data_IF_575105567863
#
_entry.id   IF_575105567863
#
_cell.length_a   1.000
_cell.length_b   1.000
_cell.length_c   1.000
_cell.angle_alpha   90.00
_cell.angle_beta   90.00
_cell.angle_gamma   90.00
#
_symmetry.space_group_name_H-M   'P 1'
#
loop_
_entity.id
_entity.type
_entity.pdbx_description
1 polymer ?
#
# COMPACT_ATOMS: atom_id res chain seq x y z
N UNK A 1 8.53 -12.53 8.28
CA UNK A 1 9.45 -13.36 8.59
C UNK A 1 11.04 -13.18 8.06
N UNK A 2 10.60 -13.18 6.24
CA UNK A 2 11.64 -12.15 5.46
C UNK A 2 12.45 -11.09 5.98
N UNK A 3 11.68 -10.12 5.99
CA UNK A 3 12.72 -8.52 6.20
C UNK A 3 12.88 -9.08 7.59
N UNK A 4 12.78 -9.60 8.73
CA UNK A 4 13.23 -10.10 9.92
C UNK A 4 14.50 -10.57 9.77
N UNK A 5 15.11 -11.74 8.75
CA UNK A 5 15.89 -12.68 8.37
C UNK A 5 16.95 -11.44 8.06
N UNK A 6 16.90 -10.82 6.85
CA UNK A 6 17.34 -10.00 6.73
C UNK A 6 18.13 -9.01 7.18
N UNK A 7 17.48 -8.25 7.65
CA UNK A 7 18.02 -7.62 9.30
C UNK A 7 18.65 -7.73 9.77
N UNK A 8 18.42 -8.51 10.87
CA UNK A 8 19.33 -9.95 11.36
C UNK A 8 20.68 -10.22 10.34
N UNK A 9 20.80 -10.65 9.45
CA UNK A 9 22.14 -11.00 8.44
C UNK A 9 22.52 -9.96 8.19
N UNK A 10 22.08 -8.63 8.23
CA UNK A 10 23.09 -7.13 8.05
C UNK A 10 23.75 -6.88 9.14
N UNK A 11 22.76 -6.79 10.24
CA UNK A 11 23.00 -6.70 11.94
C UNK A 11 24.31 -7.47 12.35
N UNK A 12 24.48 -8.86 11.89
CA UNK A 12 25.77 -10.02 12.45
C UNK A 12 26.80 -9.80 11.61
N UNK A 13 26.34 -9.87 10.24
CA UNK A 13 27.49 -9.46 9.23
C UNK A 13 28.25 -8.33 9.81
N UNK A 14 27.73 -7.28 10.13
CA UNK A 14 28.53 -5.57 10.69
C UNK A 14 29.27 -5.77 12.03
N UNK A 15 28.38 -6.54 12.62
CA UNK A 15 29.43 -7.11 14.10
C UNK A 15 30.36 -8.08 13.57
N UNK A 16 30.37 -9.16 13.02
CA UNK A 16 31.59 -10.00 12.52
C UNK A 16 32.33 -9.47 12.07
N UNK A 17 32.30 -8.50 10.62
CA UNK A 17 33.52 -7.56 10.18
C UNK A 17 33.94 -6.59 11.09
N UNK A 18 32.75 -5.78 11.85
CA UNK A 18 33.40 -5.49 13.14
C UNK A 18 34.58 -5.55 14.37
N UNK A 19 33.94 -7.16 14.39
CA UNK A 19 35.22 -7.87 15.37
C UNK A 19 36.19 -8.36 14.35
N UNK A 20 36.44 -8.66 13.36
CA UNK A 20 37.43 -9.25 12.47
C UNK A 20 38.53 -7.78 12.11
N UNK A 21 37.76 -6.77 11.31
CA UNK A 21 39.04 -5.52 11.22
C UNK A 21 38.90 -4.97 12.45
N UNK A 22 38.59 -4.80 13.93
CA UNK A 22 38.87 -4.16 14.84
C UNK A 22 38.51 -2.87 15.33
N UNK A 23 37.09 -2.76 14.15
CA UNK A 23 36.28 -1.70 14.31
C UNK A 23 34.88 -1.68 14.89
N UNK A 24 35.00 -2.25 16.06
CA UNK A 24 33.73 -2.68 16.84
C UNK A 24 33.31 -1.25 17.23
N UNK A 25 34.05 -0.72 17.95
CA UNK A 25 34.06 0.91 18.09
C UNK A 25 32.91 2.07 17.13
N UNK A 26 33.44 1.67 15.89
CA UNK A 26 32.60 2.28 15.00
C UNK A 26 31.32 1.99 14.82
N UNK A 27 31.38 0.38 14.86
CA UNK A 27 30.32 0.19 14.35
C UNK A 27 29.03 0.63 15.38
N UNK A 28 29.60 0.32 16.63
CA UNK A 28 28.70 0.80 17.82
C UNK A 28 28.44 2.38 17.83
N UNK A 29 29.16 3.30 17.27
CA UNK A 29 29.34 5.05 16.64
C UNK A 29 27.96 4.90 15.53
N UNK A 30 28.09 3.90 14.46
CA UNK A 30 27.17 4.42 13.87
C UNK A 30 26.20 3.99 13.89
N UNK A 31 25.89 2.70 15.15
CA UNK A 31 24.36 2.11 15.52
C UNK A 31 23.66 3.26 16.38
N UNK A 32 24.40 3.65 16.79
CA UNK A 32 24.00 5.21 17.91
C UNK A 32 23.31 6.51 16.96
N UNK A 33 24.44 6.94 15.70
CA UNK A 33 23.96 7.45 14.85
C UNK A 33 22.92 7.35 13.74
N UNK A 34 22.92 6.49 13.70
CA UNK A 34 21.63 5.71 12.75
C UNK A 34 20.38 5.57 13.76
N UNK A 35 19.99 5.38 14.97
CA UNK A 35 19.36 5.68 16.02
C UNK A 35 19.29 7.10 15.59
N UNK A 36 19.56 7.86 16.12
CA UNK A 36 19.57 9.47 16.27
C UNK A 36 18.79 10.30 14.75
N UNK A 37 19.30 9.77 14.21
CA UNK A 37 18.99 9.76 12.32
C UNK A 37 17.33 9.20 11.91
N UNK A 38 16.92 8.06 12.71
CA UNK A 38 15.61 7.61 12.95
C UNK A 38 14.84 8.71 13.65
N UNK A 39 14.80 8.95 14.62
CA UNK A 39 14.65 9.70 15.17
C UNK A 39 13.99 10.85 14.49
N UNK A 40 15.05 11.83 13.90
CA UNK A 40 15.23 13.03 13.64
C UNK A 40 13.73 12.89 12.16
N UNK A 41 14.30 11.76 11.48
CA UNK A 41 13.56 11.79 9.81
C UNK A 41 12.19 11.49 10.62
N UNK A 42 11.70 10.54 11.34
CA UNK A 42 10.33 10.21 11.95
C UNK A 42 9.76 11.32 12.19
N UNK A 43 10.38 12.11 13.49
CA UNK A 43 9.63 13.72 13.75
C UNK A 43 9.67 14.98 13.01
N UNK A 44 10.69 14.73 11.67
CA UNK A 44 10.62 15.52 10.90
C UNK A 44 9.08 15.09 9.23
N UNK A 45 9.17 13.80 9.35
CA UNK A 45 7.67 13.05 8.45
C UNK A 45 6.78 13.79 9.22
N UNK A 46 6.47 13.41 10.34
CA UNK A 46 5.37 13.47 11.32
C UNK A 46 4.50 14.79 10.89
N UNK A 47 5.19 15.61 10.74
CA UNK A 47 3.91 16.64 11.01
C UNK A 47 3.40 16.92 9.34
N UNK A 48 4.14 16.52 8.38
CA UNK A 48 3.86 16.26 7.22
C UNK A 48 2.30 15.22 6.95
N UNK A 49 2.57 13.91 7.50
CA UNK A 49 1.81 12.94 7.59
C UNK A 49 0.89 13.45 8.37
N UNK A 50 0.42 14.25 9.44
CA UNK A 50 -0.46 14.65 10.29
C UNK A 50 -1.23 15.74 9.41
N UNK A 51 -0.72 16.35 8.58
CA UNK A 51 -1.24 17.25 7.77
C UNK A 51 -1.95 17.30 6.62
N UNK A 52 -1.25 15.92 5.77
CA UNK A 52 -1.85 14.98 5.00
C UNK A 52 -3.21 14.27 5.53
N UNK A 53 -2.85 13.63 6.40
CA UNK A 53 -4.07 12.80 6.86
C UNK A 53 -5.41 13.62 7.72
N UNK A 54 -5.16 15.00 8.18
CA UNK A 54 -6.10 16.03 8.28
C UNK A 54 -6.82 16.61 7.15
N UNK A 55 -6.55 16.66 5.79
CA UNK A 55 -6.59 16.89 4.41
C UNK A 55 -7.68 15.75 4.02
N UNK A 56 -6.99 14.30 4.18
CA UNK A 56 -7.62 13.20 3.49
C UNK A 56 -9.04 12.91 4.29
N UNK A 57 -9.10 13.10 5.76
CA UNK A 57 -10.03 13.30 6.58
C UNK A 57 -10.85 13.97 6.31
N UNK A 58 -11.04 15.25 5.79
CA UNK A 58 -11.58 16.14 5.37
C UNK A 58 -12.26 16.09 4.31
N UNK A 59 -11.57 15.21 3.13
CA UNK A 59 -12.23 15.01 1.90
C UNK A 59 -12.61 13.95 2.00
N UNK A 60 -12.74 12.89 2.66
CA UNK A 60 -13.65 11.83 3.52
C UNK A 60 -14.93 12.02 4.08
N UNK A 61 -14.65 12.82 4.64
CA UNK A 61 -16.08 13.63 5.07
C UNK A 61 -16.81 14.25 4.22
N UNK A 62 -16.21 15.31 3.09
CA UNK A 62 -16.50 16.07 2.41
C UNK A 62 -17.39 15.16 1.65
N UNK A 63 -17.40 13.63 1.24
CA UNK A 63 -18.04 12.67 0.53
C UNK A 63 -16.99 11.87 -0.74
N UNK A 64 -15.84 12.84 -0.76
CA UNK A 64 -14.86 12.60 -1.79
C UNK A 64 -14.73 11.15 -2.23
N UNK A 65 -14.66 10.31 -1.00
CA UNK A 65 -14.59 9.03 -0.88
C UNK A 65 -15.58 8.22 -1.52
N UNK A 66 -17.15 8.62 -1.62
CA UNK A 66 -18.39 8.45 -2.29
C UNK A 66 -18.54 8.53 -3.49
N UNK A 67 -17.99 9.65 -3.68
CA UNK A 67 -17.91 9.78 -5.39
C UNK A 67 -17.13 9.32 -6.29
N UNK A 68 -15.23 8.53 -5.62
CA UNK A 68 -15.01 7.76 -6.28
C UNK A 68 -15.58 6.35 -6.30
N UNK A 69 -16.50 6.08 -4.98
CA UNK A 69 -16.93 4.80 -5.22
C UNK A 69 -17.65 4.85 -6.21
N UNK A 70 -18.63 5.42 -6.50
CA UNK A 70 -19.54 5.88 -7.42
C UNK A 70 -18.89 5.54 -9.16
N UNK A 71 -18.29 6.26 -9.18
CA UNK A 71 -17.06 6.76 -10.61
C UNK A 71 -16.66 5.25 -11.08
N UNK A 72 -16.20 4.11 -9.54
CA UNK A 72 -15.37 3.40 -9.95
C UNK A 72 -16.40 1.92 -10.30
N UNK A 73 -17.89 2.15 -9.48
CA UNK A 73 -18.60 1.04 -9.86
C UNK A 73 -19.00 0.58 -10.92
N UNK A 74 -18.80 0.87 -12.07
CA UNK A 74 -19.13 -0.14 -13.06
C UNK A 74 -17.88 -0.62 -13.49
N UNK A 75 -16.32 0.27 -13.83
CA UNK A 75 -15.62 -0.54 -13.28
C UNK A 75 -15.31 -2.10 -13.04
N UNK A 76 -15.38 -1.83 -11.31
CA UNK A 76 -15.13 -2.76 -10.23
C UNK A 76 -16.37 -3.89 -10.86
N UNK A 77 -17.33 -3.49 -11.06
CA UNK A 77 -18.83 -4.34 -12.08
C UNK A 77 -17.63 -5.15 -12.84
N UNK A 78 -17.35 -5.08 -13.34
CA UNK A 78 -16.58 -6.04 -14.65
C UNK A 78 -15.08 -6.61 -14.39
N UNK A 79 -14.88 -6.33 -13.26
CA UNK A 79 -12.96 -6.85 -12.57
C UNK A 79 -13.62 -7.73 -11.26
N UNK A 80 -15.39 -7.52 -10.77
CA UNK A 80 -15.66 -8.44 -9.64
C UNK A 80 -16.99 -8.63 -9.79
N UNK A 81 -17.31 -9.30 -10.86
CA UNK A 81 -18.70 -9.53 -11.16
C UNK A 81 -19.13 -10.29 -10.56
N UNK A 82 -19.35 -11.35 -9.55
CA UNK A 82 -19.79 -12.34 -8.58
C UNK A 82 -20.39 -11.31 -7.15
N UNK A 83 -18.92 -10.69 -6.40
CA UNK A 83 -19.08 -9.57 -5.54
C UNK A 83 -19.78 -8.13 -5.68
N UNK A 84 -20.28 -7.81 -7.34
CA UNK A 84 -20.89 -6.69 -7.28
C UNK A 84 -22.93 -7.31 -7.29
N UNK A 85 -22.94 -8.22 -7.43
CA UNK A 85 -24.68 -8.73 -7.05
C UNK A 85 -25.16 -8.67 -5.87
N UNK A 86 -24.47 -8.68 -4.45
CA UNK A 86 -24.42 -8.17 -3.48
C UNK A 86 -24.22 -6.80 -3.59
N UNK A 87 -25.41 -5.58 -3.03
CA UNK A 87 -24.98 -4.48 -2.62
C UNK A 87 -23.93 -3.70 -1.56
N UNK A 88 -23.98 -4.56 -0.75
CA UNK A 88 -23.14 -4.15 0.50
C UNK A 88 -21.73 -4.59 0.41
N UNK A 89 -21.67 -6.08 -0.37
CA UNK A 89 -20.29 -6.39 -0.72
C UNK A 89 -19.35 -5.29 -1.71
N UNK A 90 -20.36 -4.98 -2.76
CA UNK A 90 -20.08 -4.06 -3.83
C UNK A 90 -19.86 -2.47 -3.05
N UNK A 91 -20.23 -2.20 -1.89
CA UNK A 91 -19.92 -1.20 -1.40
C UNK A 91 -19.16 -1.08 -0.53
N UNK A 92 -18.07 -2.27 -0.25
CA UNK A 92 -17.30 -2.28 0.59
C UNK A 92 -15.93 -2.44 -0.11
N UNK A 93 -16.20 -3.33 -1.08
CA UNK A 93 -15.08 -3.16 -2.36
C UNK A 93 -14.78 -2.13 -2.69
N UNK A 94 -15.58 -1.26 -3.10
CA UNK A 94 -15.68 0.43 -3.09
C UNK A 94 -15.01 1.35 -2.26
N UNK A 95 -15.50 1.00 -1.19
CA UNK A 95 -14.41 2.39 -0.37
C UNK A 95 -13.26 1.78 -0.29
N UNK A 96 -13.24 0.13 0.00
CA UNK A 96 -11.85 -0.01 -0.34
C UNK A 96 -10.53 0.43 -1.51
N UNK A 97 -11.06 0.31 -2.21
CA UNK A 97 -10.45 0.59 -3.82
C UNK A 97 -10.40 2.25 -3.39
N UNK A 98 -11.17 3.19 -3.43
CA UNK A 98 -11.57 4.39 -2.83
C UNK A 98 -10.31 5.19 -2.35
N UNK A 99 -10.35 4.09 -0.90
CA UNK A 99 -9.32 4.74 0.36
C UNK A 99 -7.80 4.81 -0.49
N UNK A 100 -7.59 3.54 -1.05
CA UNK A 100 -6.27 3.04 -1.48
C UNK A 100 -6.07 4.00 -2.66
N UNK A 101 -6.95 4.53 -3.89
CA UNK A 101 -6.68 5.32 -4.84
C UNK A 101 -6.35 7.09 -3.76
N UNK A 102 -7.15 6.88 -2.84
CA UNK A 102 -6.75 8.36 -2.12
C UNK A 102 -5.38 8.41 -1.17
N UNK A 103 -4.90 6.98 -1.57
CA UNK A 103 -3.59 6.70 -0.59
C UNK A 103 -3.62 6.69 0.93
N UNK A 104 -5.32 6.74 1.38
CA UNK A 104 -5.62 6.11 2.88
C UNK A 104 -4.65 5.19 3.40
N UNK A 105 -3.89 4.61 3.59
CA UNK A 105 -3.33 3.67 3.84
C UNK A 105 -3.84 2.93 5.06
N UNK A 106 -4.10 3.67 6.00
CA UNK A 106 -4.33 3.47 7.46
C UNK A 106 -6.15 3.23 7.15
N UNK A 107 -6.56 3.64 6.45
CA UNK A 107 -8.65 3.57 6.70
C UNK A 107 -8.53 1.82 5.11
N UNK A 108 -7.67 1.91 3.97
CA UNK A 108 -7.49 1.44 2.94
C UNK A 108 -7.98 -0.55 3.86
N UNK A 109 -6.91 -0.48 4.47
CA UNK A 109 -6.50 -1.76 5.43
C UNK A 109 -7.79 -2.60 5.89
N UNK A 110 -7.82 -1.62 6.73
CA UNK A 110 -9.47 -2.53 7.72
C UNK A 110 -10.73 -2.21 6.50
N UNK A 111 -11.05 -1.68 5.47
CA UNK A 111 -11.90 -1.58 4.47
C UNK A 111 -11.66 -2.85 3.61
N UNK A 112 -10.29 -3.09 3.18
CA UNK A 112 -10.16 -4.37 2.15
C UNK A 112 -10.20 -5.92 3.23
N UNK A 113 -9.77 -5.60 4.13
CA UNK A 113 -10.65 -6.89 5.47
C UNK A 113 -11.84 -7.13 5.50
N UNK A 114 -12.68 -5.86 5.33
CA UNK A 114 -14.18 -6.35 5.74
C UNK A 114 -14.61 -6.46 4.18
N UNK A 115 -13.67 -6.27 2.90
CA UNK A 115 -14.44 -6.56 1.71
C UNK A 115 -14.07 -7.88 1.28
N UNK A 116 -13.11 -8.67 1.77
CA UNK A 116 -12.36 -10.13 1.64
C UNK A 116 -13.33 -10.85 2.76
N UNK A 117 -13.71 -10.16 3.75
CA UNK A 117 -14.41 -11.69 4.77
C UNK A 117 -15.82 -11.38 4.04
N UNK A 118 -16.39 -10.66 3.79
CA UNK A 118 -18.01 -10.72 2.84
C UNK A 118 -17.47 -11.25 1.44
N UNK A 119 -16.39 -11.34 0.67
CA UNK A 119 -16.04 -11.85 -0.86
C UNK A 119 -15.86 -13.68 -0.05
N UNK A 120 -15.22 -13.75 0.97
CA UNK A 120 -14.91 -14.82 1.48
C UNK A 120 -16.26 -15.92 2.05
N UNK A 121 -17.32 -15.56 2.26
CA UNK A 121 -18.34 -16.60 2.63
C UNK A 121 -18.66 -16.76 1.48
N UNK A 122 -19.23 -18.74 2.11
CA UNK A 122 -19.52 -19.47 0.69
C UNK A 122 -18.35 -20.30 -0.16
N UNK A 123 -16.90 -19.52 0.04
CA UNK A 123 -15.35 -20.12 -0.37
C UNK A 123 -15.33 -21.65 0.10
N UNK A 124 -15.56 -22.14 0.88
CA UNK A 124 -15.10 -23.40 1.98
C UNK A 124 -14.00 -23.70 1.62
N UNK A 125 -13.33 -22.30 2.21
CA UNK A 125 -11.83 -22.19 2.60
C UNK A 125 -10.54 -22.18 1.32
N UNK A 126 -11.09 -21.88 0.61
CA UNK A 126 -10.24 -21.78 -1.05
C UNK A 126 -10.74 -20.23 -1.10
N UNK A 127 -9.93 -19.49 -1.59
CA UNK A 127 -10.07 -18.09 -2.02
C UNK A 127 -10.56 -18.09 -3.65
N UNK A 128 -11.67 -17.55 -3.74
CA UNK A 128 -12.30 -17.27 -5.01
C UNK A 128 -11.58 -16.60 -5.86
N UNK A 129 -11.23 -16.54 -7.54
CA UNK A 129 -11.05 -16.31 -8.53
C UNK A 129 -11.26 -14.32 -8.00
N UNK A 130 -12.15 -13.98 -7.83
CA UNK A 130 -12.36 -12.45 -7.48
C UNK A 130 -12.09 -12.04 -6.08
N UNK A 131 -11.56 -12.90 -4.92
CA UNK A 131 -10.72 -12.26 -3.87
C UNK A 131 -9.15 -12.63 -4.21
N UNK A 132 -8.96 -13.38 -5.26
CA UNK A 132 -7.55 -13.26 -5.73
C UNK A 132 -7.24 -12.06 -6.24
N UNK A 133 -8.41 -11.52 -7.46
CA UNK A 133 -8.21 -10.00 -7.66
C UNK A 133 -8.77 -8.97 -7.19
N UNK A 134 -9.05 -8.88 -6.08
CA UNK A 134 -9.49 -7.65 -4.62
C UNK A 134 -8.28 -7.58 -4.47
N UNK A 135 -7.07 -8.83 -3.94
CA UNK A 135 -6.11 -9.04 -3.32
C UNK A 135 -5.07 -7.87 -4.13
N UNK A 136 -5.13 -8.60 -5.18
CA UNK A 136 -3.86 -8.18 -6.52
C UNK A 136 -4.33 -6.89 -6.71
N UNK A 137 -5.34 -6.23 -6.37
CA UNK A 137 -5.77 -4.96 -6.85
C UNK A 137 -5.11 -3.96 -5.61
N UNK A 138 -5.52 -4.41 -4.47
CA UNK A 138 -4.65 -3.71 -2.93
C UNK A 138 -3.28 -4.06 -3.13
N UNK A 139 -2.26 -5.26 -4.20
CA UNK A 139 -0.95 -4.79 -3.43
C UNK A 139 -0.41 -4.40 -4.78
N UNK A 140 -1.32 -3.94 -5.95
CA UNK A 140 -0.65 -3.14 -6.79
C UNK A 140 -0.79 -1.72 -6.38
N UNK A 141 -1.17 -1.17 -5.69
CA UNK A 141 -0.89 -0.01 -4.62
C UNK A 141 -1.65 0.94 -5.74
N UNK A 142 -2.61 1.29 -6.18
CA UNK A 142 -3.17 2.41 -6.76
C UNK A 142 -2.97 3.21 -5.85
N UNK A 143 -2.40 4.80 -6.48
CA UNK A 143 -2.32 5.84 -5.86
C UNK A 143 -2.84 7.07 -6.92
N UNK A 144 -3.29 8.08 -6.56
CA UNK A 144 -3.77 9.16 -7.09
C UNK A 144 -2.85 10.32 -6.50
N UNK A 145 -2.85 10.31 -5.09
CA UNK A 145 -1.46 11.04 -4.35
C UNK A 145 -0.67 10.36 -3.63
N UNK A 146 0.69 9.97 -4.01
CA UNK A 146 1.64 9.39 -3.05
C UNK A 146 1.86 10.07 -1.62
N UNK A 147 0.77 10.46 -0.81
CA UNK A 147 0.71 11.60 -0.10
C UNK A 147 2.07 11.07 1.14
N UNK A 148 2.56 9.78 0.88
CA UNK A 148 4.10 9.37 2.39
C UNK A 148 5.28 9.05 1.26
N UNK A 149 5.23 9.07 0.30
CA UNK A 149 6.57 9.51 -0.57
C UNK A 149 6.74 11.18 -1.04
N UNK A 150 5.76 11.58 -0.78
CA UNK A 150 5.91 13.14 -0.83
C UNK A 150 6.21 13.99 0.50
N UNK A 151 5.55 12.89 1.29
CA UNK A 151 5.99 13.87 2.61
C UNK A 151 7.53 13.45 3.07
N UNK A 152 7.82 11.99 2.38
CA UNK A 152 9.61 12.17 2.63
C UNK A 152 10.03 12.79 1.83
N UNK A 153 10.07 13.06 0.79
CA UNK A 153 10.28 13.91 -0.38
C UNK A 153 10.84 15.52 -0.10
N UNK A 154 9.68 15.80 0.67
CA UNK A 154 9.59 16.99 1.57
C UNK A 154 10.46 17.25 2.51
N UNK A 155 10.04 16.51 3.35
CA UNK A 155 11.22 16.21 4.64
C UNK A 155 13.11 16.23 4.37
N UNK A 156 12.87 15.44 3.35
CA UNK A 156 14.49 15.33 2.25
C UNK A 156 15.02 16.69 1.73
N UNK A 157 13.66 17.89 1.95
CA UNK A 157 14.53 19.13 1.21
C UNK A 157 13.93 19.27 0.12
N UNK A 158 13.16 18.28 -0.90
CA UNK A 158 12.82 19.13 -1.84
C UNK A 158 11.87 19.87 -2.05
N UNK A 159 11.80 20.77 -3.09
CA UNK A 159 10.88 22.40 -3.28
C UNK A 159 9.71 21.43 -4.05
N UNK A 160 9.80 20.67 -4.98
CA UNK A 160 8.74 20.02 -5.85
C UNK A 160 8.14 18.38 -5.01
N UNK A 161 7.62 18.54 -4.23
CA UNK A 161 7.57 16.88 -3.54
C UNK A 161 6.59 15.86 -4.63
N UNK A 162 5.35 16.58 -5.45
CA UNK A 162 4.49 16.17 -6.02
C UNK A 162 5.17 16.08 -7.65
N UNK A 163 6.04 16.29 -8.34
CA UNK A 163 6.44 16.49 -9.40
C UNK A 163 6.83 14.62 -10.43
N UNK A 164 6.58 13.77 -9.34
CA UNK A 164 6.26 12.48 -9.94
C UNK A 164 5.14 11.88 -9.70
N UNK A 165 3.60 12.80 -9.46
CA UNK A 165 2.98 12.58 -10.35
C UNK A 165 2.34 11.47 -10.96
N UNK A 166 2.78 12.15 -12.75
CA UNK A 166 2.56 11.67 -14.01
C UNK A 166 3.33 10.11 -13.73
N UNK A 167 4.65 9.85 -13.76
CA UNK A 167 5.64 9.01 -13.34
C UNK A 167 4.80 7.36 -11.91
N UNK A 168 4.24 7.75 -11.03
CA UNK A 168 3.47 7.68 -9.99
C UNK A 168 1.89 6.77 -10.71
N UNK A 169 1.30 8.29 -11.72
CA UNK A 169 0.63 6.97 -12.15
C UNK A 169 0.58 6.48 -13.39
N UNK A 170 1.33 6.25 -14.10
CA UNK A 170 1.54 5.51 -15.32
C UNK A 170 2.18 4.51 -14.38
N UNK A 171 3.24 4.10 -13.53
CA UNK A 171 3.12 3.19 -12.89
C UNK A 171 2.27 2.31 -12.14
N UNK A 172 1.21 2.96 -11.56
CA UNK A 172 0.39 2.46 -11.10
C UNK A 172 -1.24 1.47 -11.91
N UNK A 173 -1.24 2.86 -12.98
CA UNK A 173 -1.97 1.90 -14.31
C UNK A 173 -0.97 0.18 -15.38
N UNK A 174 0.01 0.60 -15.39
CA UNK A 174 1.06 -0.54 -15.37
C UNK A 174 0.77 -1.68 -14.80
N UNK A 175 0.99 -1.93 -13.55
CA UNK A 175 1.17 -2.58 -12.43
C UNK A 175 -0.26 -3.28 -12.16
N UNK A 176 -0.97 -2.62 -12.15
CA UNK A 176 -2.19 -2.93 -11.67
C UNK A 176 -2.71 -3.99 -13.37
N UNK A 177 -2.96 -3.56 -14.58
CA UNK A 177 -2.78 -4.20 -15.45
C UNK A 177 -1.89 -5.16 -16.07
N UNK A 178 -0.66 -5.40 -15.89
CA UNK A 178 -0.12 -6.29 -15.29
C UNK A 178 -0.55 -7.53 -14.01
N UNK A 179 -0.75 -7.21 -13.04
CA UNK A 179 -1.26 -7.84 -12.08
C UNK A 179 -2.52 -8.69 -12.17
N UNK A 180 -3.43 -7.61 -13.14
CA UNK A 180 -4.53 -8.46 -13.18
C UNK A 180 -4.89 -9.02 -14.73
N UNK A 181 -3.62 -9.13 -15.62
CA UNK A 181 -3.47 -10.07 -16.63
C UNK A 181 -2.72 -10.70 -16.52
N UNK A 182 -2.05 -11.22 -15.13
CA UNK A 182 -1.14 -11.89 -14.54
C UNK A 182 -2.56 -13.24 -13.93
N UNK A 183 -3.19 -12.27 -12.94
CA UNK A 183 -4.16 -13.35 -12.32
C UNK A 183 -5.39 -14.13 -12.94
N UNK A 184 -5.28 -13.27 -14.15
CA UNK A 184 -6.50 -14.01 -15.51
C UNK A 184 -5.86 -15.12 -16.14
N UNK A 185 -4.26 -14.97 -16.26
CA UNK A 185 -3.48 -16.26 -17.00
C UNK A 185 -3.36 -17.27 -16.29
N UNK A 186 -2.94 -16.98 -14.46
CA UNK A 186 -2.95 -18.19 -13.85
C UNK A 186 -4.71 -18.88 -13.66
N UNK A 187 -5.28 -18.38 -13.64
CA UNK A 187 -6.50 -18.86 -13.68
C UNK A 187 -7.21 -19.57 -14.57
N UNK A 188 -6.56 -19.46 -15.79
CA UNK A 188 -6.69 -20.20 -16.81
C UNK A 188 -5.96 -20.86 -16.84
N UNK A 189 -4.75 -21.29 -16.32
CA UNK A 189 -3.99 -22.23 -16.51
C UNK A 189 -3.94 -23.29 -14.92
N UNK A 190 -4.83 -22.68 -13.58
CA UNK A 190 -5.22 -23.62 -12.84
C UNK A 190 -6.58 -24.03 -13.21
N UNK A 191 -6.92 -23.83 -13.71
CA UNK A 191 -8.42 -24.40 -14.11
C UNK A 191 -8.00 -25.83 -15.07
N UNK A 192 -7.21 -26.46 -15.31
CA UNK A 192 -7.12 -27.41 -15.71
C UNK A 192 -6.38 -28.70 -15.16
#
# INVERSE_FOLDING_TARGET
MTMAIVWTLFVTASLVCGAVYGTLADVTAAAMEGASAAVELTLSMAGALCLWSGVMTVLERGGLTAGLARLFRPLLRRILPCASRDADTLAAVSANVSANLLGLGNAATPLGIRAAQRMAVGCGGTASDELCRLVVLNTASIQLLPTTVAAVRSAQGCTAPLDILPAVWLSSVLSVAAGLLTARLLQWVWRR
#
